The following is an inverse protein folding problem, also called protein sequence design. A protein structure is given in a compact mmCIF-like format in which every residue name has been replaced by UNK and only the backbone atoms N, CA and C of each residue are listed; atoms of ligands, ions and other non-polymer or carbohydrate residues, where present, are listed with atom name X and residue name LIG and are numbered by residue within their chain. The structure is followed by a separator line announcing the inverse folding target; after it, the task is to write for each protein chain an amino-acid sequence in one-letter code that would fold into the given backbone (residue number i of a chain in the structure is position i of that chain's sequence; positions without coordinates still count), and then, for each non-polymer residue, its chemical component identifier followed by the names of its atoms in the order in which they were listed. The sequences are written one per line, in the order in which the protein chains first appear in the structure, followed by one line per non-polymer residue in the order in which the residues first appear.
data_IF_426463183385
#
_entry.id   IF_426463183385
#
_cell.length_a   1.000
_cell.length_b   1.000
_cell.length_c   1.000
_cell.angle_alpha   90.00
_cell.angle_beta   90.00
_cell.angle_gamma   90.00
#
_symmetry.space_group_name_H-M   'P 1'
#
loop_
_entity.id
_entity.type
_entity.pdbx_description
1 polymer ?
#
# COMPACT_ATOMS: atom_id res chain seq x y z
N UNK A 1 30.02 8.47 11.73
CA UNK A 1 28.58 8.10 11.65
C UNK A 1 28.67 6.64 11.10
N UNK A 2 28.77 6.10 11.92
CA UNK A 2 28.68 4.57 11.27
C UNK A 2 27.08 3.76 10.91
N UNK A 3 27.83 3.91 9.46
CA UNK A 3 26.56 3.09 8.45
C UNK A 3 26.26 1.63 8.83
N UNK A 4 25.16 1.87 10.13
CA UNK A 4 25.19 0.24 10.04
C UNK A 4 24.39 -0.60 8.91
N UNK A 5 25.69 -1.13 8.22
CA UNK A 5 25.03 -2.41 7.31
C UNK A 5 23.79 -3.10 7.79
N UNK A 6 22.90 -3.01 7.64
CA UNK A 6 21.22 -3.94 7.43
C UNK A 6 21.63 -4.05 6.23
N UNK A 7 22.15 -5.91 5.87
CA UNK A 7 21.63 -5.72 4.01
C UNK A 7 20.66 -5.84 4.04
N UNK A 8 20.01 -5.10 3.35
CA UNK A 8 18.96 -5.04 2.85
C UNK A 8 18.46 -5.85 1.94
N UNK A 9 17.31 -6.32 1.56
CA UNK A 9 16.90 -7.14 0.79
C UNK A 9 17.56 -6.44 -0.96
N UNK A 10 18.01 -7.32 -1.87
CA UNK A 10 18.54 -6.85 -2.65
C UNK A 10 17.52 -5.98 -3.81
N UNK A 11 17.45 -5.23 -4.35
CA UNK A 11 16.27 -4.35 -5.27
C UNK A 11 16.43 -5.60 -6.11
N UNK A 12 15.39 -6.36 -6.29
CA UNK A 12 14.34 -7.23 -7.30
C UNK A 12 13.22 -6.70 -7.99
N UNK A 13 13.15 -6.64 -8.88
CA UNK A 13 12.42 -5.88 -9.62
C UNK A 13 11.34 -6.79 -9.88
N UNK A 14 11.60 -8.28 -9.78
CA UNK A 14 10.48 -9.05 -9.49
C UNK A 14 9.42 -8.92 -8.14
N UNK A 15 10.68 -8.68 -6.76
CA UNK A 15 9.53 -8.87 -5.84
C UNK A 15 9.09 -7.13 -5.40
N UNK A 16 9.97 -6.13 -6.02
CA UNK A 16 8.83 -4.88 -6.20
C UNK A 16 7.19 -4.90 -6.49
N UNK A 17 8.00 -5.68 -7.96
CA UNK A 17 6.50 -5.98 -8.74
C UNK A 17 5.44 -6.43 -7.50
N UNK A 18 6.04 -7.98 -7.29
CA UNK A 18 4.74 -8.79 -6.46
C UNK A 18 4.48 -8.12 -5.50
N UNK A 19 4.92 -7.18 -4.61
CA UNK A 19 5.11 -6.21 -3.50
C UNK A 19 3.80 -5.37 -3.61
N UNK A 20 4.04 -4.99 -4.85
CA UNK A 20 2.86 -3.79 -5.12
C UNK A 20 1.74 -4.74 -6.00
N UNK A 21 1.39 -5.30 -6.36
CA UNK A 21 0.39 -6.13 -6.74
C UNK A 21 -0.20 -6.84 -5.34
N UNK A 22 0.17 -7.27 -4.31
CA UNK A 22 -0.17 -7.49 -3.59
C UNK A 22 -0.71 -6.88 -2.89
N UNK A 23 -0.02 -5.17 -2.79
CA UNK A 23 -1.08 -4.13 -1.99
C UNK A 23 -2.48 -3.84 -2.80
N UNK A 24 -1.97 -3.99 -4.37
CA UNK A 24 -3.13 -3.47 -4.77
C UNK A 24 -4.19 -4.58 -4.68
N UNK A 25 -4.23 -6.07 -4.19
CA UNK A 25 -5.61 -6.35 -3.73
C UNK A 25 -5.17 -6.44 -1.77
N UNK A 26 -4.91 -5.08 -1.71
CA UNK A 26 -4.60 -4.57 0.02
C UNK A 26 -4.81 -5.95 0.69
N UNK A 27 -3.44 -6.35 0.66
CA UNK A 27 -3.08 -8.04 1.25
C UNK A 27 -2.16 -7.31 2.41
N UNK A 28 -2.53 -7.58 3.72
CA UNK A 28 -1.97 -6.93 5.02
C UNK A 28 -0.38 -7.10 5.00
N UNK A 29 0.48 -5.71 5.51
CA UNK A 29 1.90 -5.70 4.99
C UNK A 29 2.67 -6.89 5.77
N UNK A 30 2.06 -7.61 7.10
CA UNK A 30 2.37 -8.74 7.67
C UNK A 30 2.44 -10.25 6.59
N UNK A 31 1.20 -10.12 5.88
CA UNK A 31 0.90 -11.19 5.13
C UNK A 31 1.90 -11.54 4.03
N UNK A 32 2.25 -10.29 3.17
CA UNK A 32 3.22 -10.12 2.31
C UNK A 32 4.22 -11.11 2.03
N UNK A 33 5.10 -11.41 2.72
CA UNK A 33 6.32 -11.82 3.02
C UNK A 33 5.86 -13.69 2.62
N UNK A 34 4.53 -14.06 3.12
CA UNK A 34 3.99 -15.36 3.45
C UNK A 34 3.21 -15.71 1.90
N UNK A 35 2.59 -14.48 1.51
CA UNK A 35 2.20 -14.26 0.11
C UNK A 35 3.25 -14.58 -1.01
N UNK A 36 4.57 -14.04 -1.20
CA UNK A 36 5.62 -14.30 -1.84
C UNK A 36 6.23 -15.56 -1.35
N UNK A 37 5.74 -16.61 -0.61
CA UNK A 37 5.99 -18.01 -0.23
C UNK A 37 7.88 -18.11 0.18
N UNK A 38 7.92 -16.47 0.47
CA UNK A 38 9.95 -16.25 0.81
C UNK A 38 10.21 -17.40 1.99
N UNK A 39 11.74 -17.74 2.15
CA UNK A 39 12.30 -18.63 3.27
C UNK A 39 12.28 -17.98 4.25
N UNK A 40 12.48 -18.00 5.82
CA UNK A 40 12.48 -17.35 6.73
C UNK A 40 13.47 -16.16 7.02
N UNK A 41 14.43 -15.82 6.23
CA UNK A 41 15.43 -14.69 6.86
C UNK A 41 15.13 -13.75 5.46
N UNK A 42 14.67 -14.50 4.13
CA UNK A 42 14.13 -13.50 3.40
C UNK A 42 12.89 -12.83 3.87
N UNK A 43 11.67 -13.83 4.29
CA UNK A 43 10.63 -13.47 4.54
C UNK A 43 10.65 -12.26 6.12
N UNK A 44 12.28 -12.39 7.14
CA UNK A 44 12.48 -11.78 7.67
C UNK A 44 12.87 -9.91 7.24
N UNK A 45 13.93 -9.76 6.48
CA UNK A 45 13.89 -9.41 5.31
C UNK A 45 13.15 -8.57 4.89
N UNK A 46 12.38 -8.70 4.11
CA UNK A 46 10.74 -8.00 3.53
C UNK A 46 10.11 -7.91 4.58
N UNK A 47 9.76 -7.94 5.73
CA UNK A 47 9.09 -7.61 7.15
C UNK A 47 9.79 -5.99 7.35
N UNK A 48 11.51 -5.87 7.64
CA UNK A 48 11.96 -4.97 7.88
C UNK A 48 12.08 -3.97 6.46
N UNK A 49 12.22 -4.30 5.40
CA UNK A 49 11.76 -3.29 4.30
C UNK A 49 10.61 -2.92 4.25
N UNK A 50 9.53 -3.44 4.18
CA UNK A 50 8.12 -2.75 4.40
C UNK A 50 8.34 -2.07 5.78
N UNK A 51 8.98 -1.78 6.51
CA UNK A 51 8.93 -0.80 7.70
C UNK A 51 9.22 0.31 7.48
N UNK A 52 10.60 0.09 6.66
CA UNK A 52 12.11 1.67 6.71
C UNK A 52 11.19 2.17 5.59
N UNK A 53 11.23 3.47 5.86
CA UNK A 53 10.70 4.50 5.04
C UNK A 53 11.34 4.86 3.92
N UNK A 54 12.80 4.73 3.48
CA UNK A 54 13.11 5.18 2.59
C UNK A 54 13.47 3.44 1.32
N UNK A 55 12.53 2.20 1.97
CA UNK A 55 13.12 1.12 1.02
C UNK A 55 11.84 1.46 -0.10
N UNK A 56 12.50 0.96 -1.12
CA UNK A 56 11.48 0.99 -2.48
C UNK A 56 10.42 0.26 -2.47
N UNK A 57 10.83 -1.25 -1.19
CA UNK A 57 9.87 -1.95 -1.25
C UNK A 57 8.49 -1.34 -0.64
N UNK A 58 8.47 -0.56 0.39
CA UNK A 58 7.74 0.09 1.01
C UNK A 58 7.01 1.00 0.44
N UNK A 59 7.89 1.56 -0.95
CA UNK A 59 7.68 2.69 -2.16
C UNK A 59 6.38 1.87 -2.94
N UNK A 60 6.85 0.77 -2.97
CA UNK A 60 5.90 0.04 -4.33
C UNK A 60 4.31 -0.49 -3.39
N UNK A 61 4.64 -0.97 -1.82
CA UNK A 61 3.68 -1.63 -1.84
C UNK A 61 2.76 -0.22 -1.26
N UNK A 62 2.86 0.69 -0.57
CA UNK A 62 2.35 2.06 -0.49
C UNK A 62 1.63 2.46 -1.47
N UNK A 63 2.19 2.44 -2.64
CA UNK A 63 1.38 3.17 -3.84
C UNK A 63 0.59 2.24 -4.42
N UNK A 64 0.58 0.81 -4.64
CA UNK A 64 -0.19 -0.26 -4.83
C UNK A 64 -1.78 0.03 -3.79
N UNK A 65 -1.36 0.06 -2.70
CA UNK A 65 -2.89 0.61 -1.59
C UNK A 65 -3.58 1.84 -1.96
N UNK A 66 -2.63 2.84 -1.93
CA UNK A 66 -2.83 4.31 -3.01
C UNK A 66 -3.77 4.15 -4.31
N UNK A 67 -3.19 3.32 -4.81
CA UNK A 67 -3.92 3.28 -5.91
C UNK A 67 -5.46 2.32 -6.17
N UNK A 68 -5.42 1.40 -5.26
CA UNK A 68 -6.85 0.41 -5.07
C UNK A 68 -7.40 1.72 -4.17
N UNK A 69 -7.23 2.29 -3.48
CA UNK A 69 -7.90 3.70 -2.42
C UNK A 69 -8.74 4.52 -3.69
N UNK A 70 -7.42 4.87 -4.77
CA UNK A 70 -8.08 5.58 -5.80
C UNK A 70 -8.58 5.40 -6.59
N UNK A 71 -9.12 3.76 -6.89
CA UNK A 71 -9.97 3.34 -7.86
C UNK A 71 -11.35 2.93 -7.13
N UNK A 72 -11.11 2.37 -5.87
CA UNK A 72 -12.66 2.57 -5.37
C UNK A 72 -13.24 3.96 -4.94
N UNK A 73 -11.82 4.99 -4.59
CA UNK A 73 -13.16 6.52 -4.88
C UNK A 73 -13.69 6.56 -5.86
N UNK A 74 -12.85 6.63 -6.97
CA UNK A 74 -13.76 6.91 -8.45
C UNK A 74 -15.08 5.94 -8.58
N UNK A 75 -14.98 4.75 -7.97
CA UNK A 75 -16.16 4.02 -8.19
C UNK A 75 -16.69 4.24 -7.24
N UNK A 76 -16.91 4.85 -5.87
CA UNK A 76 -17.56 5.27 -4.92
C UNK A 76 -18.38 6.96 -5.98
N UNK A 77 -17.47 7.50 -6.57
CA UNK A 77 -18.39 8.28 -7.41
C UNK A 77 -19.45 8.85 -8.58
N UNK A 78 -18.93 7.49 -9.39
CA UNK A 78 -20.05 6.93 -10.07
C UNK A 78 -21.09 6.20 -9.53
N UNK A 79 -21.10 5.87 -8.31
CA UNK A 79 -22.27 5.14 -7.55
C UNK A 79 -23.20 6.71 -7.26
N UNK A 80 -22.41 7.33 -6.15
CA UNK A 80 -22.95 8.54 -5.78
C UNK A 80 -24.07 9.15 -6.95
N UNK A 81 -23.17 9.26 -8.12
CA UNK A 81 -23.77 9.99 -9.43
C UNK A 81 -24.75 9.69 -9.93
N UNK A 82 -25.40 8.40 -9.50
CA UNK A 82 -26.70 7.06 -9.92
C UNK A 82 -27.60 7.16 -9.08
N UNK A 83 -27.48 7.97 -8.12
CA UNK A 83 -28.05 7.92 -6.62
C UNK A 83 -27.92 7.33 -5.55
N UNK A 84 -26.67 6.63 -5.15
CA UNK A 84 -26.57 5.68 -3.82
C UNK A 84 -26.44 6.35 -3.06
N UNK A 85 -27.02 6.37 -2.17
CA UNK A 85 -27.37 7.17 -0.48
C UNK A 85 -26.36 6.96 -0.32
N UNK A 86 -25.52 5.31 -0.04
CA UNK A 86 -24.89 5.36 1.23
C UNK A 86 -23.30 5.78 0.20
N UNK A 87 -23.04 5.70 -0.99
CA UNK A 87 -22.07 6.03 -1.57
C UNK A 87 -21.47 7.99 -1.72
N UNK A 88 -22.79 8.41 -1.56
CA UNK A 88 -22.92 9.74 -1.43
C UNK A 88 -22.08 10.50 -0.30
N UNK A 89 -22.37 9.50 1.18
CA UNK A 89 -22.14 9.89 2.59
C UNK A 89 -21.01 9.19 2.36
N UNK A 90 -20.68 8.51 1.97
CA UNK A 90 -19.11 7.71 2.31
C UNK A 90 -18.36 9.17 1.30
N UNK A 91 -18.37 9.56 0.10
CA UNK A 91 -17.38 10.40 -0.17
C UNK A 91 -17.62 11.89 0.62
N UNK A 92 -18.50 12.36 0.60
CA UNK A 92 -18.54 13.65 1.83
C UNK A 92 -17.81 13.67 2.74
N UNK A 93 -17.85 12.37 3.64
CA UNK A 93 -17.42 12.22 4.63
C UNK A 93 -15.46 12.44 4.67
N UNK A 94 -15.44 11.95 2.80
CA UNK A 94 -13.77 11.58 2.66
C UNK A 94 -13.41 12.96 2.55
N UNK A 95 -14.10 13.51 1.40
CA UNK A 95 -13.87 14.55 0.66
C UNK A 95 -13.82 16.35 2.07
N UNK A 96 -14.45 15.59 3.08
CA UNK A 96 -14.61 16.54 4.30
C UNK A 96 -13.06 16.37 5.16
N UNK A 97 -12.92 15.43 5.47
CA UNK A 97 -11.38 15.00 5.74
C UNK A 97 -9.63 15.29 5.10
N UNK A 98 -10.46 15.12 3.45
CA UNK A 98 -9.16 16.14 2.49
C UNK A 98 -8.88 17.39 2.72
N UNK A 99 -10.22 18.06 2.78
CA UNK A 99 -10.28 19.47 3.05
C UNK A 99 -9.60 19.96 4.47
N UNK A 100 -9.84 19.29 5.42
CA UNK A 100 -9.26 19.25 6.73
C UNK A 100 -7.67 18.99 6.83
N UNK A 101 -7.31 18.06 6.19
CA UNK A 101 -5.66 18.08 5.74
C UNK A 101 -5.31 18.76 5.29
N UNK A 102 -5.94 20.17 4.36
CA UNK A 102 -5.44 21.07 3.19
C UNK A 102 -5.16 22.33 4.53
N UNK A 103 -6.24 22.56 5.40
CA UNK A 103 -5.83 23.68 6.04
C UNK A 103 -5.29 23.58 7.66
#
# INVERSE_FOLDING_TARGET
MIRQQFPYLEESELYLQTVYDLAKTMTPVEEVPIMMELPPDEAMAMQLELQEPRSPYRHRYLKGLAETANELRINNIALAKVGSPGAYQSIMSQLSQIMANLS
#
